data_IF_838981567030
#
_entry.id   IF_838981567030
#
_cell.length_a   1.000
_cell.length_b   1.000
_cell.length_c   1.000
_cell.angle_alpha   90.00
_cell.angle_beta   90.00
_cell.angle_gamma   90.00
#
_symmetry.space_group_name_H-M   'P 1'
#
loop_
_entity.id
_entity.type
_entity.pdbx_description
1 polymer ?
#
# COMPACT_ATOMS: atom_id res chain seq x y z
N UNK A 1 -73.77 26.33 14.79
CA UNK A 1 -74.05 27.44 13.95
C UNK A 1 -74.21 26.46 12.64
N UNK A 2 -75.52 26.68 11.63
CA UNK A 2 -75.50 26.17 10.32
C UNK A 2 -75.22 25.95 9.06
N UNK A 3 -74.80 25.36 8.11
CA UNK A 3 -75.05 25.25 7.25
C UNK A 3 -74.62 23.65 6.73
N UNK A 4 -75.58 23.55 5.65
CA UNK A 4 -75.72 21.98 4.65
C UNK A 4 -75.58 22.91 3.30
N UNK A 5 -75.34 21.83 2.58
CA UNK A 5 -75.39 22.01 0.80
C UNK A 5 -74.12 21.64 0.11
N UNK A 6 -73.80 20.27 -0.74
CA UNK A 6 -75.22 19.74 -1.54
C UNK A 6 -73.89 19.07 -2.54
N UNK A 7 -74.44 18.08 -3.67
CA UNK A 7 -73.64 17.66 -4.28
C UNK A 7 -73.24 17.95 -5.75
N UNK A 8 -72.18 17.55 -6.39
CA UNK A 8 -71.73 18.01 -7.79
C UNK A 8 -71.29 16.83 -8.04
N UNK A 9 -71.79 15.35 -8.83
CA UNK A 9 -71.63 14.61 -9.81
C UNK A 9 -71.43 14.72 -11.36
N UNK A 10 -70.12 14.37 -11.73
CA UNK A 10 -69.67 15.52 -13.15
C UNK A 10 -68.59 14.47 -13.86
N UNK A 11 -69.27 12.91 -14.64
CA UNK A 11 -68.56 11.99 -15.21
C UNK A 11 -69.12 12.52 -16.44
N UNK A 12 -68.48 11.72 -18.02
CA UNK A 12 -67.35 11.07 -18.49
C UNK A 12 -66.63 11.83 -19.95
N UNK A 13 -65.93 11.94 -20.55
CA UNK A 13 -65.33 11.42 -21.41
C UNK A 13 -63.98 11.25 -21.57
N UNK A 14 -64.03 8.98 -22.16
CA UNK A 14 -64.40 8.90 -23.36
C UNK A 14 -63.29 8.94 -24.71
N UNK A 15 -62.68 8.52 -25.00
CA UNK A 15 -61.57 8.22 -26.55
C UNK A 15 -60.57 7.62 -26.28
N UNK A 16 -60.81 5.76 -26.52
CA UNK A 16 -60.41 5.38 -27.49
C UNK A 16 -58.81 5.45 -28.08
N UNK A 17 -57.93 4.70 -27.56
CA UNK A 17 -57.83 3.37 -28.47
C UNK A 17 -56.74 3.20 -30.02
N UNK A 18 -56.49 3.11 -30.13
CA UNK A 18 -55.79 2.29 -31.73
C UNK A 18 -53.81 2.29 -31.36
N UNK A 19 -53.61 0.97 -31.29
CA UNK A 19 -52.87 0.14 -32.38
C UNK A 19 -52.12 0.48 -33.22
N UNK A 20 -51.27 -0.76 -33.68
CA UNK A 20 -50.45 -0.46 -34.78
C UNK A 20 -49.42 0.23 -35.41
N UNK A 21 -48.09 0.00 -35.41
CA UNK A 21 -47.68 -1.88 -36.10
C UNK A 21 -46.30 -1.89 -36.26
N UNK A 22 -45.99 -3.02 -36.47
CA UNK A 22 -44.41 -3.92 -36.94
C UNK A 22 -44.45 -3.06 -37.62
N UNK A 23 -42.80 -2.86 -38.19
CA UNK A 23 -41.82 -3.03 -39.34
C UNK A 23 -40.43 -3.66 -39.03
N UNK A 24 -40.73 -4.84 -39.37
CA UNK A 24 -39.18 -6.15 -39.72
C UNK A 24 -38.70 -5.07 -40.78
N UNK A 25 -37.24 -5.20 -40.50
CA UNK A 25 -36.35 -4.86 -41.67
C UNK A 25 -34.92 -5.85 -41.74
N UNK A 26 -35.18 -7.13 -42.16
CA UNK A 26 -34.16 -7.94 -42.25
C UNK A 26 -33.35 -7.50 -43.90
N UNK A 27 -31.88 -7.62 -43.65
CA UNK A 27 -31.75 -7.22 -45.13
C UNK A 27 -30.20 -8.12 -45.24
N UNK A 28 -30.24 -9.37 -45.24
CA UNK A 28 -29.23 -10.51 -46.43
C UNK A 28 -28.02 -9.72 -46.31
N UNK A 29 -26.69 -10.65 -45.48
CA UNK A 29 -26.03 -12.14 -46.34
C UNK A 29 -25.20 -11.36 -47.99
N UNK A 30 -24.31 -12.22 -47.85
CA UNK A 30 -23.48 -12.37 -48.31
C UNK A 30 -21.76 -12.95 -47.92
N UNK A 31 -21.66 -14.09 -47.65
CA UNK A 31 -20.96 -14.93 -48.59
C UNK A 31 -19.94 -14.17 -49.69
N UNK A 32 -18.44 -15.10 -49.53
CA UNK A 32 -17.79 -15.46 -50.22
C UNK A 32 -16.48 -15.38 -49.92
N UNK A 33 -15.55 -16.29 -49.69
CA UNK A 33 -15.31 -17.24 -50.46
C UNK A 33 -13.69 -17.64 -50.77
N UNK A 34 -13.24 -18.48 -50.11
CA UNK A 34 -11.97 -19.36 -50.32
C UNK A 34 -10.65 -18.79 -50.57
N UNK A 35 -9.39 -19.34 -50.31
CA UNK A 35 -8.47 -20.09 -51.72
C UNK A 35 -7.43 -18.96 -51.96
N UNK A 36 -6.36 -19.42 -52.07
CA UNK A 36 -5.08 -20.50 -51.70
C UNK A 36 -4.06 -20.05 -51.16
N UNK A 37 -3.56 -20.99 -50.50
CA UNK A 37 -2.54 -22.23 -50.85
C UNK A 37 -1.03 -21.65 -51.64
N UNK A 38 0.10 -21.53 -50.51
CA UNK A 38 1.05 -21.98 -51.51
C UNK A 38 2.13 -21.70 -49.90
N UNK A 39 2.94 -22.50 -49.68
CA UNK A 39 3.90 -23.71 -49.94
C UNK A 39 5.14 -23.90 -50.73
N UNK A 40 5.98 -24.43 -49.60
CA UNK A 40 7.61 -24.27 -50.10
C UNK A 40 8.42 -24.09 -49.10
N UNK A 41 8.52 -25.01 -47.98
CA UNK A 41 9.78 -25.91 -47.80
C UNK A 41 10.64 -25.08 -48.37
N UNK A 42 11.68 -25.19 -47.65
CA UNK A 42 13.51 -25.17 -47.98
C UNK A 42 14.01 -25.04 -46.32
N UNK A 43 14.11 -26.75 -46.36
CA UNK A 43 15.45 -26.98 -45.41
C UNK A 43 16.95 -26.39 -46.13
N UNK A 44 17.77 -25.61 -45.13
CA UNK A 44 19.17 -25.65 -45.50
C UNK A 44 19.60 -25.92 -43.85
N UNK A 45 20.28 -27.00 -43.82
CA UNK A 45 21.06 -27.24 -42.24
C UNK A 45 22.37 -26.35 -43.09
N UNK A 46 23.03 -25.27 -42.62
CA UNK A 46 24.47 -25.38 -42.44
C UNK A 46 25.26 -24.55 -41.29
N UNK A 47 25.69 -25.28 -40.54
CA UNK A 47 26.49 -25.49 -39.60
C UNK A 47 27.68 -24.31 -39.79
N UNK A 48 27.59 -23.36 -39.18
CA UNK A 48 29.34 -22.84 -38.79
C UNK A 48 28.65 -21.96 -37.41
N UNK A 49 29.10 -22.35 -36.13
CA UNK A 49 30.68 -22.37 -35.90
C UNK A 49 31.02 -21.02 -36.17
N UNK A 50 30.63 -19.61 -35.47
CA UNK A 50 31.42 -18.78 -35.41
C UNK A 50 31.62 -18.76 -33.77
N UNK A 51 32.86 -18.44 -33.43
CA UNK A 51 33.53 -18.47 -31.98
C UNK A 51 33.83 -17.02 -32.45
N UNK A 52 32.98 -16.25 -31.69
CA UNK A 52 34.01 -15.06 -31.15
C UNK A 52 34.61 -14.79 -30.09
N UNK A 53 35.95 -15.08 -30.37
CA UNK A 53 36.88 -15.26 -29.58
C UNK A 53 37.05 -13.36 -29.37
N UNK A 54 36.76 -13.12 -28.48
CA UNK A 54 37.12 -11.37 -28.04
C UNK A 54 38.50 -11.52 -27.82
N UNK A 55 39.50 -11.05 -28.52
CA UNK A 55 40.56 -10.46 -28.64
C UNK A 55 40.78 -9.35 -28.05
N UNK A 56 40.14 -9.29 -26.74
CA UNK A 56 40.70 -7.77 -25.41
C UNK A 56 42.40 -8.32 -25.37
N UNK A 57 43.05 -7.67 -26.06
CA UNK A 57 44.29 -7.44 -26.40
C UNK A 57 44.55 -6.35 -24.75
N UNK A 58 44.39 -6.85 -23.37
CA UNK A 58 45.25 -6.42 -22.28
C UNK A 58 46.30 -6.89 -22.29
N UNK A 59 47.17 -5.87 -22.99
CA UNK A 59 49.18 -6.31 -22.60
C UNK A 59 48.97 -5.91 -21.12
N UNK A 60 48.92 -6.64 -20.71
CA UNK A 60 49.62 -7.18 -18.93
C UNK A 60 50.44 -8.02 -19.15
N UNK A 61 51.39 -7.46 -19.15
CA UNK A 61 52.90 -7.91 -18.82
C UNK A 61 52.68 -8.62 -17.37
N UNK A 62 51.93 -9.61 -17.57
CA UNK A 62 52.57 -10.38 -16.41
C UNK A 62 53.71 -11.51 -16.87
N UNK A 63 54.73 -11.23 -15.68
CA UNK A 63 55.83 -12.10 -15.83
C UNK A 63 55.35 -13.18 -14.61
N UNK A 64 54.07 -13.94 -14.68
CA UNK A 64 54.45 -14.89 -14.27
C UNK A 64 55.37 -15.86 -13.94
N UNK A 65 56.20 -16.05 -13.00
CA UNK A 65 57.03 -16.94 -13.09
C UNK A 65 56.07 -18.13 -12.79
N UNK A 66 56.29 -19.23 -13.84
CA UNK A 66 55.76 -20.30 -13.80
C UNK A 66 55.96 -21.02 -12.36
N UNK A 67 54.97 -21.39 -11.68
CA UNK A 67 54.99 -21.99 -10.42
C UNK A 67 55.28 -23.01 -10.59
N UNK A 68 55.44 -23.97 -11.71
CA UNK A 68 55.30 -25.02 -11.90
C UNK A 68 56.76 -25.90 -12.60
N UNK A 69 57.71 -24.82 -12.82
CA UNK A 69 58.40 -24.86 -13.17
C UNK A 69 59.79 -25.53 -12.00
N UNK A 70 60.17 -26.62 -12.02
CA UNK A 70 61.14 -27.45 -10.74
C UNK A 70 62.54 -26.49 -11.48
N UNK A 71 63.17 -26.14 -10.09
CA UNK A 71 64.11 -25.73 -9.74
C UNK A 71 65.04 -25.72 -10.72
N UNK A 72 65.63 -24.08 -11.10
CA UNK A 72 66.44 -24.30 -12.51
C UNK A 72 68.04 -24.63 -12.23
N UNK A 73 68.55 -25.27 -12.95
CA UNK A 73 69.42 -25.64 -13.03
C UNK A 73 70.69 -24.58 -13.03
N UNK A 74 71.98 -25.00 -12.48
CA UNK A 74 73.28 -23.83 -12.15
C UNK A 74 74.31 -24.50 -12.60
N UNK A 75 75.42 -23.46 -12.96
CA UNK A 75 76.85 -24.27 -13.35
C UNK A 75 77.90 -24.04 -12.47
N UNK A 76 78.25 -23.49 -11.47
CA UNK A 76 79.03 -23.24 -10.75
C UNK A 76 78.03 -23.41 -9.02
N UNK A 77 78.74 -24.64 -8.57
CA UNK A 77 78.45 -25.22 -7.33
C UNK A 77 79.14 -23.70 -6.14
N UNK A 78 77.92 -23.50 -5.30
CA UNK A 78 78.29 -22.48 -4.05
C UNK A 78 78.20 -21.13 -4.86
N UNK A 79 77.93 -20.86 -6.34
CA UNK A 79 77.63 -19.97 -6.18
C UNK A 79 76.04 -19.19 -6.03
N UNK A 80 76.04 -17.83 -5.27
CA UNK A 80 74.53 -17.02 -4.68
C UNK A 80 74.39 -16.36 -5.72
N UNK A 81 73.01 -16.51 -5.98
CA UNK A 81 72.47 -15.29 -7.01
C UNK A 81 71.11 -14.88 -6.02
N UNK A 82 70.68 -13.50 -6.03
CA UNK A 82 68.91 -12.81 -5.41
C UNK A 82 67.85 -12.88 -6.68
N UNK A 83 67.29 -13.36 -6.07
CA UNK A 83 65.86 -13.67 -7.17
C UNK A 83 65.32 -12.88 -6.38
N UNK A 84 63.66 -12.10 -7.01
CA UNK A 84 62.55 -11.88 -6.32
C UNK A 84 61.72 -12.62 -5.81
N UNK A 85 60.86 -12.03 -4.72
CA UNK A 85 59.68 -12.87 -3.75
C UNK A 85 58.48 -13.07 -4.05
N UNK A 86 58.15 -12.56 -5.42
CA UNK A 86 56.81 -12.19 -6.05
C UNK A 86 56.06 -11.35 -6.23
N UNK A 87 55.76 -10.84 -4.98
CA UNK A 87 55.20 -9.09 -4.76
C UNK A 87 56.33 -7.74 -4.66
N UNK A 88 57.23 -8.55 -3.54
CA UNK A 88 58.18 -7.32 -3.48
C UNK A 88 59.56 -8.07 -2.87
N UNK A 89 60.54 -7.51 -1.91
CA UNK A 89 61.92 -8.36 -1.63
C UNK A 89 62.66 -8.83 -2.46
N UNK A 90 63.67 -9.29 -2.05
CA UNK A 90 64.36 -10.27 -2.35
C UNK A 90 64.52 -11.19 -1.81
N UNK A 91 65.04 -12.81 -2.52
CA UNK A 91 65.32 -13.79 -1.48
C UNK A 91 67.19 -14.29 -2.08
N UNK A 92 67.81 -14.76 -1.21
CA UNK A 92 69.16 -15.40 -1.86
C UNK A 92 69.29 -17.01 -1.90
N UNK A 93 69.44 -16.96 -3.74
CA UNK A 93 69.61 -18.63 -3.80
C UNK A 93 71.17 -18.94 -3.65
N UNK A 94 70.91 -20.31 -3.46
CA UNK A 94 72.57 -20.82 -3.50
C UNK A 94 72.71 -21.99 -4.48
N UNK A 95 73.69 -22.04 -5.55
CA UNK A 95 73.88 -23.31 -6.46
C UNK A 95 74.32 -24.40 -5.65
N UNK A 96 73.07 -25.94 -5.41
CA UNK A 96 73.63 -26.50 -4.31
C UNK A 96 74.64 -27.65 -5.29
N UNK A 97 75.33 -28.52 -4.06
CA UNK A 97 75.70 -29.88 -4.73
C UNK A 97 75.09 -30.59 -5.79
N UNK A 98 73.84 -30.50 -5.71
CA UNK A 98 72.92 -31.42 -7.18
C UNK A 98 72.75 -30.28 -8.39
N UNK A 99 73.69 -29.35 -8.70
CA UNK A 99 73.45 -28.53 -9.58
C UNK A 99 72.36 -28.21 -9.56
N UNK A 100 71.14 -27.52 -8.58
CA UNK A 100 70.20 -27.19 -8.94
C UNK A 100 70.30 -25.62 -8.11
N UNK A 101 69.59 -24.39 -8.48
CA UNK A 101 69.28 -23.13 -7.52
C UNK A 101 68.17 -23.98 -6.08
N UNK A 102 68.61 -23.37 -5.23
CA UNK A 102 67.96 -23.87 -3.73
C UNK A 102 68.09 -22.81 -2.98
N UNK A 103 66.84 -22.24 -2.09
CA UNK A 103 66.85 -20.79 -1.20
C UNK A 103 67.43 -21.08 -0.33
N UNK A 104 68.38 -19.99 0.16
CA UNK A 104 69.21 -19.97 0.70
C UNK A 104 69.29 -18.96 1.81
N UNK A 105 67.40 -18.94 2.59
CA UNK A 105 67.09 -17.48 3.61
C UNK A 105 65.43 -17.37 3.28
N UNK A 106 65.08 -16.93 3.85
CA UNK A 106 63.68 -16.49 3.87
C UNK A 106 63.62 -15.06 3.31
N UNK A 107 62.60 -14.75 1.97
CA UNK A 107 62.38 -13.07 1.55
C UNK A 107 62.74 -12.24 2.75
N UNK A 108 63.22 -11.67 2.35
CA UNK A 108 63.63 -10.09 2.96
C UNK A 108 62.52 -8.72 2.03
N UNK A 109 61.99 -8.37 3.07
CA UNK A 109 60.82 -7.65 2.65
C UNK A 109 59.78 -7.85 1.66
N UNK A 110 58.89 -8.72 1.73
CA UNK A 110 58.14 -9.53 0.30
C UNK A 110 56.98 -8.69 0.36
N UNK A 111 56.70 -7.75 0.95
CA UNK A 111 55.44 -6.79 0.88
C UNK A 111 53.69 -7.63 1.17
N UNK A 112 53.44 -7.52 0.87
CA UNK A 112 52.11 -7.34 1.43
C UNK A 112 51.09 -7.23 -0.12
N UNK A 113 51.72 -6.56 -1.36
CA UNK A 113 51.29 -6.37 -2.57
C UNK A 113 52.25 -5.92 -3.55
N UNK A 114 51.85 -6.39 -4.63
CA UNK A 114 52.55 -5.82 -5.87
C UNK A 114 52.36 -4.27 -6.10
N UNK A 115 53.52 -3.03 -6.27
CA UNK A 115 53.37 -1.79 -6.15
C UNK A 115 53.09 -1.40 -7.69
N UNK A 116 52.20 -0.75 -7.05
CA UNK A 116 50.98 -0.28 -8.11
C UNK A 116 49.54 -0.91 -8.26
N UNK A 117 49.50 -2.01 -7.73
CA UNK A 117 48.19 -3.27 -7.97
C UNK A 117 47.23 -2.02 -7.55
N UNK A 118 46.45 -2.27 -7.67
CA UNK A 118 45.03 -2.13 -6.87
C UNK A 118 44.33 -2.69 -6.26
N UNK A 119 43.62 -2.84 -5.36
CA UNK A 119 42.37 -3.36 -4.52
C UNK A 119 41.15 -2.47 -4.51
N UNK A 120 40.12 -2.73 -5.13
CA UNK A 120 38.92 -2.56 -4.92
C UNK A 120 38.08 -3.13 -4.26
N UNK A 121 36.80 -2.84 -3.09
CA UNK A 121 35.83 -3.10 -2.17
C UNK A 121 34.94 -2.19 -2.41
N UNK A 122 33.29 -2.97 -2.27
CA UNK A 122 32.11 -2.00 -2.10
C UNK A 122 31.79 -1.07 -0.76
N UNK A 123 31.51 0.09 -1.24
CA UNK A 123 31.14 0.74 0.18
C UNK A 123 29.85 1.38 0.12
N UNK A 124 28.42 0.21 -0.18
CA UNK A 124 27.50 0.23 -0.40
C UNK A 124 26.86 1.37 -1.15
N UNK A 125 25.60 1.40 -1.52
CA UNK A 125 24.82 1.94 -3.17
C UNK A 125 25.62 2.04 -4.19
N UNK A 126 25.99 0.81 -4.41
CA UNK A 126 27.01 0.79 -5.82
C UNK A 126 28.27 1.33 -5.67
N UNK A 127 29.11 2.11 -4.43
CA UNK A 127 30.12 2.78 -4.46
C UNK A 127 30.86 1.93 -4.66
N UNK A 128 32.18 2.37 -5.03
CA UNK A 128 33.34 1.70 -4.55
C UNK A 128 34.79 2.45 -3.97
N UNK A 129 35.53 1.93 -3.12
CA UNK A 129 36.67 2.27 -2.99
C UNK A 129 37.74 1.97 -2.87
N UNK A 130 38.90 2.56 -3.43
CA UNK A 130 39.96 1.89 -3.88
C UNK A 130 41.43 1.74 -2.98
N UNK A 131 42.09 1.27 -3.29
CA UNK A 131 43.23 1.12 -2.66
C UNK A 131 44.26 0.93 -3.39
N UNK A 132 45.88 1.48 -3.52
CA UNK A 132 46.48 1.61 -4.37
C UNK A 132 48.40 1.02 -3.56
N UNK A 133 48.89 -0.10 -3.55
CA UNK A 133 50.27 -0.50 -3.36
C UNK A 133 51.31 0.60 -3.51
N UNK A 134 51.83 1.28 -2.44
CA UNK A 134 52.73 1.77 -2.53
C UNK A 134 54.46 1.01 -3.30
N UNK A 135 55.17 2.05 -3.38
CA UNK A 135 56.58 1.44 -4.17
C UNK A 135 57.20 0.79 -2.56
N UNK A 136 56.74 0.71 -1.48
CA UNK A 136 56.79 0.08 -0.13
C UNK A 136 56.44 -1.34 -0.04
N UNK A 137 55.84 -1.55 -1.15
CA UNK A 137 55.15 -2.89 -1.06
C UNK A 137 54.39 -3.39 -0.37
N UNK A 138 53.47 -2.16 0.29
CA UNK A 138 52.37 -2.00 1.35
C UNK A 138 50.98 -0.94 0.75
N UNK A 139 49.77 -1.92 0.81
CA UNK A 139 48.51 -0.84 0.86
C UNK A 139 48.69 0.36 1.65
N UNK A 140 48.05 1.50 0.52
CA UNK A 140 47.80 3.04 1.33
C UNK A 140 46.51 2.75 1.82
N UNK A 141 46.24 3.66 2.65
CA UNK A 141 44.74 4.08 2.71
C UNK A 141 43.53 4.15 1.72
N UNK A 142 42.78 3.77 2.41
CA UNK A 142 41.64 3.32 1.33
C UNK A 142 41.14 4.95 0.95
N UNK A 143 40.70 5.41 -0.07
CA UNK A 143 39.97 6.26 -1.45
C UNK A 143 38.71 6.52 -0.16
N UNK A 144 37.87 8.07 -0.06
CA UNK A 144 36.67 8.01 -0.18
C UNK A 144 36.03 6.95 -0.72
N UNK A 145 34.86 6.68 -0.28
CA UNK A 145 33.89 6.34 -1.55
C UNK A 145 33.38 6.55 -2.69
N UNK A 146 33.81 6.25 -3.55
CA UNK A 146 33.11 6.97 -4.85
C UNK A 146 31.78 6.12 -5.15
N UNK A 147 30.85 7.52 -5.01
CA UNK A 147 29.62 6.71 -5.22
C UNK A 147 28.95 7.20 -6.69
N UNK A 148 28.07 5.99 -7.14
CA UNK A 148 27.28 6.60 -8.41
C UNK A 148 26.19 7.81 -7.50
N UNK A 149 26.43 8.82 -8.44
CA UNK A 149 25.53 10.25 -7.94
C UNK A 149 24.10 9.85 -8.34
N UNK A 150 23.75 8.85 -8.73
CA UNK A 150 22.18 8.57 -8.42
C UNK A 150 21.91 7.44 -7.97
N UNK A 151 22.77 6.55 -7.48
CA UNK A 151 22.39 5.40 -6.80
C UNK A 151 21.10 5.42 -5.30
N UNK A 152 19.94 4.65 -5.68
CA UNK A 152 18.89 4.76 -4.93
C UNK A 152 18.57 4.04 -3.79
N UNK A 153 19.54 2.72 -4.04
CA UNK A 153 19.21 1.38 -3.41
C UNK A 153 20.58 0.39 -3.45
N UNK A 154 20.56 -0.24 -2.65
CA UNK A 154 21.39 -1.65 -2.85
C UNK A 154 20.81 -3.12 -3.34
N UNK A 155 22.09 -2.92 -4.45
CA UNK A 155 21.63 -4.52 -5.13
C UNK A 155 21.02 -5.57 -4.32
N UNK A 156 19.78 -5.71 -5.10
CA UNK A 156 18.89 -6.95 -4.59
C UNK A 156 18.17 -6.72 -3.26
N UNK A 157 18.15 -5.37 -2.92
CA UNK A 157 17.15 -5.13 -1.63
C UNK A 157 15.87 -5.35 -2.31
N UNK A 158 14.49 -5.08 -1.63
CA UNK A 158 13.43 -4.97 -1.77
C UNK A 158 12.62 -4.47 -0.56
N UNK A 159 11.13 -3.11 -1.26
CA UNK A 159 10.37 -2.72 -0.25
C UNK A 159 9.29 -2.42 -0.93
N UNK A 160 8.19 -2.33 0.16
CA UNK A 160 6.95 -1.99 -0.66
C UNK A 160 6.77 -0.56 -0.13
N UNK A 161 6.29 0.42 -1.19
CA UNK A 161 6.29 1.86 -1.25
C UNK A 161 5.34 2.16 -1.78
N UNK A 162 4.89 3.52 -1.40
CA UNK A 162 3.55 4.30 -1.94
C UNK A 162 3.88 5.30 -2.79
N UNK A 163 5.27 5.55 -2.77
CA UNK A 163 6.21 6.52 -3.89
C UNK A 163 5.53 6.29 -5.62
N UNK A 164 4.82 7.57 -5.89
CA UNK A 164 4.19 7.28 -7.24
C UNK A 164 3.08 6.45 -7.36
N UNK A 165 2.62 5.81 -6.20
CA UNK A 165 1.58 5.46 -6.09
C UNK A 165 -0.29 5.92 -6.36
N UNK A 166 -1.07 6.02 -6.63
CA UNK A 166 -2.58 6.44 -6.33
C UNK A 166 -2.29 6.21 -4.43
N UNK A 167 -3.22 7.33 -3.89
CA UNK A 167 -3.66 7.35 -2.67
C UNK A 167 -4.88 6.09 -2.06
N UNK A 168 -3.89 4.95 -1.39
CA UNK A 168 -4.70 3.84 -1.10
C UNK A 168 -3.84 2.60 -1.96
N UNK A 169 -2.66 3.15 -2.46
CA UNK A 169 -1.93 1.86 -3.22
C UNK A 169 -0.64 1.72 -2.73
N UNK A 170 -0.21 0.70 -3.03
CA UNK A 170 1.40 0.11 -3.29
C UNK A 170 2.24 -0.02 -4.18
N UNK A 171 3.75 -0.34 -3.96
CA UNK A 171 4.44 -1.15 -5.00
C UNK A 171 5.39 -1.51 -4.52
N UNK A 172 5.29 -3.30 -4.98
CA UNK A 172 6.31 -3.63 -4.62
C UNK A 172 7.45 -3.63 -5.57
N UNK A 173 9.10 -3.26 -5.07
CA UNK A 173 10.08 -2.82 -5.78
C UNK A 173 11.19 -3.60 -5.74
N UNK A 174 12.32 -3.54 -6.57
CA UNK A 174 13.71 -4.45 -6.37
C UNK A 174 14.34 -3.43 -6.75
N UNK A 175 15.74 -3.37 -6.14
CA UNK A 175 17.01 -2.44 -6.52
C UNK A 175 17.60 -3.24 -7.75
N UNK A 176 18.04 -2.88 -8.57
CA UNK A 176 18.81 -3.58 -9.97
C UNK A 176 20.45 -3.86 -9.43
N UNK A 177 21.26 -4.40 -10.20
CA UNK A 177 22.27 -3.98 -9.99
C UNK A 177 22.99 -2.45 -10.80
N UNK A 178 22.17 -1.48 -11.29
CA UNK A 178 22.61 -0.61 -11.21
C UNK A 178 22.27 0.37 -10.59
N UNK A 179 21.96 -0.47 -9.64
CA UNK A 179 21.14 0.78 -8.32
C UNK A 179 20.08 1.29 -7.83
N UNK A 180 19.18 1.24 -9.22
CA UNK A 180 17.82 1.91 -9.25
C UNK A 180 16.91 0.78 -8.74
N UNK A 181 15.68 1.71 -8.46
CA UNK A 181 14.40 0.97 -8.05
C UNK A 181 13.54 0.27 -9.43
N UNK A 182 13.65 -0.46 -9.64
CA UNK A 182 12.08 -1.37 -10.95
C UNK A 182 11.02 -1.79 -9.70
N UNK A 183 10.32 -1.64 -10.25
CA UNK A 183 8.57 -2.05 -9.97
C UNK A 183 9.14 -3.51 -10.31
N UNK A 184 8.31 -4.29 -9.39
CA UNK A 184 8.41 -5.61 -9.44
C UNK A 184 6.77 -5.25 -9.87
N UNK A 185 6.22 -5.29 -9.11
CA UNK A 185 4.40 -4.72 -9.24
C UNK A 185 4.12 -3.26 -9.63
N UNK A 186 3.04 -3.36 -10.36
CA UNK A 186 2.66 -1.68 -10.72
C UNK A 186 1.97 -1.91 -9.79
N UNK A 187 1.81 -0.10 -9.42
CA UNK A 187 1.10 0.35 -8.02
C UNK A 187 -0.26 -0.68 -8.08
N UNK A 188 -0.82 -0.70 -7.24
CA UNK A 188 -2.38 -1.58 -6.83
C UNK A 188 -2.40 -1.74 -5.52
N UNK A 189 -3.76 -2.11 -4.95
CA UNK A 189 -4.28 -2.09 -3.40
C UNK A 189 -3.42 -2.92 -2.67
N UNK A 190 -2.77 -2.87 -1.51
CA UNK A 190 -2.56 -3.35 -0.11
C UNK A 190 -3.04 -4.72 0.07
N UNK A 191 -4.35 -5.00 -0.11
CA UNK A 191 -5.19 -6.17 0.52
C UNK A 191 -5.13 -6.99 -0.34
N UNK A 192 -5.06 -8.14 -0.16
CA UNK A 192 -5.12 -9.49 -0.58
C UNK A 192 -6.48 -9.83 -0.58
N UNK A 193 -7.24 -10.34 -1.55
CA UNK A 193 -8.29 -10.43 -2.35
C UNK A 193 -9.23 -9.72 -2.98
N UNK A 194 -10.42 -9.44 -3.43
CA UNK A 194 -10.96 -8.40 -3.93
C UNK A 194 -12.20 -7.74 -3.18
N UNK A 195 -12.07 -6.27 -3.12
CA UNK A 195 -13.12 -5.65 -2.75
C UNK A 195 -14.72 -6.54 -3.13
N UNK A 196 -15.73 -6.44 -2.12
CA UNK A 196 -17.12 -7.02 -2.30
C UNK A 196 -17.81 -6.06 -3.30
N UNK A 197 -17.88 -6.15 -4.19
CA UNK A 197 -18.95 -5.46 -5.07
C UNK A 197 -20.29 -5.83 -4.82
N UNK A 198 -21.38 -5.27 -3.91
CA UNK A 198 -22.73 -5.86 -3.96
C UNK A 198 -23.37 -5.01 -3.42
N UNK A 199 -23.32 -3.78 -4.58
CA UNK A 199 -24.40 -2.73 -4.37
C UNK A 199 -23.92 -1.73 -2.90
N UNK A 200 -24.77 -0.55 -3.14
CA UNK A 200 -24.77 0.71 -2.48
C UNK A 200 -24.24 0.46 -0.83
N UNK A 201 -24.62 -0.81 -0.30
CA UNK A 201 -24.70 -1.19 1.00
C UNK A 201 -23.54 -2.38 1.49
N UNK A 202 -22.87 -2.92 0.73
CA UNK A 202 -22.30 -3.67 0.55
C UNK A 202 -20.56 -3.64 0.15
N UNK A 203 -20.54 -2.50 -0.67
CA UNK A 203 -19.44 -2.16 -1.06
C UNK A 203 -18.47 -1.72 -0.21
N UNK A 204 -17.06 -2.24 -0.83
CA UNK A 204 -15.96 -2.54 0.01
C UNK A 204 -14.67 -1.46 -0.60
N UNK A 205 -14.03 -1.06 0.34
CA UNK A 205 -12.67 -0.34 -0.09
C UNK A 205 -11.56 -0.84 0.69
N UNK A 206 -10.57 -0.82 -0.13
CA UNK A 206 -9.54 -2.07 0.38
C UNK A 206 -8.86 -0.52 1.35
N UNK A 207 -8.60 0.05 2.51
CA UNK A 207 -7.77 0.75 3.15
C UNK A 207 -6.23 0.37 3.55
N UNK A 208 -4.86 0.38 2.69
CA UNK A 208 -3.88 -0.52 2.55
C UNK A 208 -3.62 -0.01 3.59
N UNK A 209 -2.06 -1.07 4.67
CA UNK A 209 -1.63 -0.89 5.59
C UNK A 209 -0.70 0.24 6.32
N UNK A 210 -0.01 -0.03 6.78
CA UNK A 210 1.19 0.88 7.17
C UNK A 210 0.52 2.39 8.13
N UNK A 211 1.66 3.68 8.32
CA UNK A 211 0.91 4.23 8.97
C UNK A 211 0.67 5.56 8.22
N UNK A 212 -0.68 6.17 9.73
CA UNK A 212 -1.46 7.36 9.86
C UNK A 212 -1.33 8.07 11.03
N UNK A 213 -1.45 9.44 11.31
CA UNK A 213 -1.61 10.17 11.95
C UNK A 213 -3.12 10.15 12.73
N UNK A 214 -3.43 9.59 13.72
CA UNK A 214 -4.48 9.81 14.41
C UNK A 214 -4.70 10.84 15.75
N UNK A 215 -5.52 11.28 15.69
CA UNK A 215 -6.22 12.33 16.66
C UNK A 215 -6.02 13.96 16.15
N UNK A 216 -5.94 14.79 17.11
CA UNK A 216 -6.40 16.17 16.57
C UNK A 216 -4.79 16.90 17.67
N UNK A 217 -4.28 18.05 17.14
CA UNK A 217 -3.34 18.89 17.83
C UNK A 217 -4.19 20.32 18.35
N UNK A 218 -5.24 20.05 18.62
CA UNK A 218 -5.95 21.02 19.71
C UNK A 218 -5.61 20.57 20.96
N UNK A 219 -4.68 21.07 21.88
CA UNK A 219 -4.47 20.84 22.79
C UNK A 219 -5.52 21.32 24.25
N UNK A 220 -6.45 22.21 24.02
CA UNK A 220 -7.94 22.31 24.69
C UNK A 220 -8.96 21.41 24.30
N UNK A 221 -9.24 20.31 23.43
CA UNK A 221 -9.71 19.21 22.94
C UNK A 221 -8.73 18.14 23.81
N UNK A 222 -9.36 18.13 24.96
CA UNK A 222 -8.78 16.07 25.74
C UNK A 222 -9.23 14.89 24.61
N UNK A 223 -9.92 15.12 24.16
CA UNK A 223 -10.62 13.52 23.87
C UNK A 223 -10.32 13.40 22.72
N UNK A 224 -9.46 14.58 21.82
CA UNK A 224 -8.37 13.38 20.28
C UNK A 224 -7.08 13.99 20.20
N UNK A 225 -6.74 14.57 21.39
CA UNK A 225 -5.39 15.08 21.64
C UNK A 225 -4.50 13.92 22.33
N UNK A 226 -3.45 13.39 22.21
CA UNK A 226 -2.09 14.10 20.88
C UNK A 226 -2.62 13.45 20.00
N UNK A 227 -2.36 13.84 19.20
CA UNK A 227 -1.56 13.79 17.83
C UNK A 227 -0.47 12.45 17.63
N UNK A 228 -0.81 11.74 17.05
CA UNK A 228 0.16 10.49 17.34
C UNK A 228 0.46 9.34 16.09
N UNK A 229 1.06 8.93 15.93
CA UNK A 229 1.18 7.77 15.09
C UNK A 229 0.86 6.36 15.20
N UNK A 230 0.09 5.79 14.41
CA UNK A 230 -0.33 4.67 14.50
C UNK A 230 -0.01 4.01 13.23
N UNK A 231 0.24 2.61 13.05
CA UNK A 231 0.33 1.65 12.26
C UNK A 231 -0.84 0.46 11.94
N UNK A 232 -1.32 0.49 11.05
CA UNK A 232 -2.50 -0.20 10.63
C UNK A 232 -2.14 -1.69 10.23
N UNK A 233 -2.48 -2.67 9.63
CA UNK A 233 -2.39 -4.04 8.98
C UNK A 233 -3.50 -3.09 7.69
N UNK A 234 -3.31 -3.35 6.27
CA UNK A 234 -4.77 -3.56 5.48
C UNK A 234 -5.91 -4.25 6.05
N UNK A 235 -7.31 -3.84 5.62
CA UNK A 235 -8.33 -3.88 5.83
C UNK A 235 -9.52 -3.87 4.56
N UNK A 236 -10.19 -4.15 4.35
CA UNK A 236 -11.52 -3.89 4.25
C UNK A 236 -12.80 -2.98 5.02
N UNK A 237 -12.90 -1.91 4.05
CA UNK A 237 -14.09 -0.98 5.02
C UNK A 237 -14.85 -0.57 4.32
N UNK A 238 -16.15 -0.95 4.79
CA UNK A 238 -17.69 -0.64 3.85
C UNK A 238 -17.26 0.95 3.57
N UNK A 239 -17.87 1.41 2.46
CA UNK A 239 -17.64 2.32 1.91
C UNK A 239 -18.85 3.35 2.13
N UNK A 240 -20.06 2.86 2.30
CA UNK A 240 -21.06 3.54 2.80
C UNK A 240 -21.49 2.70 4.45
N UNK A 241 -22.37 3.89 4.95
CA UNK A 241 -22.79 3.18 6.07
C UNK A 241 -24.24 2.11 6.09
N UNK A 242 -24.27 1.41 6.88
CA UNK A 242 -25.25 0.22 6.89
C UNK A 242 -26.68 0.59 6.92
N UNK A 243 -27.35 0.46 5.74
CA UNK A 243 -28.72 0.67 5.61
C UNK A 243 -29.69 0.03 6.46
N UNK A 244 -30.79 0.90 6.44
CA UNK A 244 -32.05 -0.02 6.91
C UNK A 244 -32.82 -0.69 6.08
N UNK A 245 -32.35 -1.40 4.91
CA UNK A 245 -33.17 -2.38 3.85
C UNK A 245 -31.66 -3.60 4.36
N UNK A 246 -30.49 -3.16 4.57
CA UNK A 246 -29.95 -4.48 5.23
C UNK A 246 -29.79 -4.83 6.31
N UNK A 247 -30.06 -3.83 7.23
CA UNK A 247 -30.55 -4.32 8.83
C UNK A 247 -32.06 -5.16 9.00
N UNK A 248 -32.69 -4.41 8.46
CA UNK A 248 -33.99 -5.56 8.03
C UNK A 248 -33.87 -7.15 7.35
N UNK A 249 -32.69 -7.17 6.62
CA UNK A 249 -32.51 -8.60 5.70
C UNK A 249 -31.54 -9.63 7.22
N UNK A 250 -30.71 -9.00 8.19
CA UNK A 250 -30.84 -9.46 9.02
C UNK A 250 -31.43 -9.83 10.30
N UNK A 251 -32.61 -9.15 10.44
CA UNK A 251 -33.50 -9.22 11.37
C UNK A 251 -34.22 -10.45 10.68
N UNK A 252 -34.50 -10.11 9.38
CA UNK A 252 -35.36 -11.18 8.76
C UNK A 252 -34.82 -12.81 9.03
N UNK A 253 -33.72 -12.86 8.94
CA UNK A 253 -33.03 -13.90 8.96
C UNK A 253 -32.99 -14.57 10.27
N UNK A 254 -32.80 -13.83 11.26
CA UNK A 254 -32.96 -13.61 12.26
C UNK A 254 -31.75 -13.98 13.14
N UNK A 255 -30.91 -13.44 13.06
CA UNK A 255 -29.55 -12.90 13.10
C UNK A 255 -29.42 -11.86 14.37
N UNK A 256 -30.25 -10.74 13.75
CA UNK A 256 -30.34 -9.18 14.17
C UNK A 256 -31.60 -9.11 15.19
N UNK A 257 -31.67 -8.84 15.84
CA UNK A 257 -32.96 -7.81 16.88
C UNK A 257 -32.90 -6.46 16.03
N UNK A 258 -34.90 -6.18 16.09
CA UNK A 258 -34.99 -4.99 16.17
C UNK A 258 -34.54 -4.41 16.77
N UNK A 259 -34.60 -2.66 16.24
CA UNK A 259 -33.79 -1.87 16.86
C UNK A 259 -34.98 -1.19 17.76
N UNK A 260 -35.07 -0.35 18.87
CA UNK A 260 -35.66 -0.12 19.95
C UNK A 260 -36.74 1.28 19.17
N UNK A 261 -38.20 0.95 18.88
CA UNK A 261 -38.63 1.69 18.32
C UNK A 261 -39.49 2.72 18.95
N UNK A 262 -39.12 3.00 20.50
CA UNK A 262 -39.07 4.79 20.64
C UNK A 262 -38.62 5.52 20.05
N UNK A 263 -36.84 5.42 19.62
CA UNK A 263 -36.54 6.24 18.76
C UNK A 263 -36.41 5.95 17.48
N UNK A 264 -37.01 5.19 17.25
CA UNK A 264 -36.84 5.11 15.04
C UNK A 264 -37.82 5.11 14.43
N UNK A 265 -38.45 6.58 13.57
CA UNK A 265 -39.34 6.90 12.78
C UNK A 265 -39.06 6.44 11.23
N UNK A 266 -37.36 6.05 10.73
CA UNK A 266 -37.36 6.06 9.71
C UNK A 266 -36.95 4.75 9.42
N UNK A 267 -36.93 3.67 10.54
CA UNK A 267 -36.49 2.15 10.14
C UNK A 267 -37.43 1.10 9.50
N UNK A 268 -38.96 1.47 9.94
CA UNK A 268 -40.50 1.01 9.59
C UNK A 268 -40.70 1.92 7.99
N UNK A 269 -40.05 3.18 7.67
CA UNK A 269 -40.48 4.20 6.72
C UNK A 269 -40.26 3.12 5.48
N UNK A 270 -41.15 3.13 4.29
CA UNK A 270 -40.77 2.54 3.13
C UNK A 270 -40.04 3.02 2.05
N UNK A 271 -39.44 4.20 2.36
CA UNK A 271 -39.01 5.35 1.60
C UNK A 271 -37.31 5.56 2.04
N UNK A 272 -37.47 4.80 3.07
CA UNK A 272 -35.94 5.26 3.92
C UNK A 272 -35.11 3.75 3.64
N UNK A 273 -35.32 3.10 3.30
CA UNK A 273 -34.56 1.39 2.90
C UNK A 273 -33.46 1.93 2.66
N UNK A 274 -32.90 3.20 1.76
CA UNK A 274 -31.37 3.36 1.91
C UNK A 274 -30.98 4.49 2.72
N UNK A 275 -31.34 4.98 3.63
CA UNK A 275 -30.61 5.78 4.76
C UNK A 275 -30.28 4.89 5.61
N UNK A 276 -29.45 5.83 5.96
CA UNK A 276 -28.48 4.68 7.22
C UNK A 276 -28.87 4.21 8.90
N UNK A 277 -28.92 2.85 8.70
CA UNK A 277 -29.57 2.72 9.97
C UNK A 277 -28.44 3.74 11.15
N UNK A 278 -29.80 4.09 12.08
CA UNK A 278 -28.95 4.43 13.58
C UNK A 278 -28.89 4.09 14.76
N UNK A 279 -28.68 4.51 15.67
CA UNK A 279 -28.95 3.70 17.56
C UNK A 279 -29.16 2.94 17.97
N UNK A 280 -28.24 1.81 16.89
CA UNK A 280 -28.04 0.40 17.23
C UNK A 280 -27.03 0.51 18.49
N UNK A 281 -27.77 -0.63 19.69
CA UNK A 281 -26.89 -0.95 20.74
C UNK A 281 -25.72 -1.70 20.22
N UNK A 282 -24.81 -1.23 20.97
CA UNK A 282 -23.51 -2.68 20.49
C UNK A 282 -23.52 -3.84 19.58
N UNK A 283 -24.23 -4.56 20.84
CA UNK A 283 -24.38 -5.78 20.30
C UNK A 283 -25.11 -6.24 18.99
N UNK A 284 -26.03 -5.01 18.77
CA UNK A 284 -26.82 -4.97 17.43
C UNK A 284 -25.82 -4.82 16.27
N UNK A 285 -25.26 -3.85 16.61
CA UNK A 285 -23.64 -3.19 15.90
C UNK A 285 -23.05 -4.64 15.11
N UNK A 286 -22.37 -5.40 16.50
CA UNK A 286 -21.60 -6.79 16.37
C UNK A 286 -22.50 -7.52 16.05
N UNK A 287 -23.71 -8.14 16.16
CA UNK A 287 -24.80 -9.02 14.88
C UNK A 287 -25.00 -8.90 13.99
N UNK A 288 -24.79 -7.74 13.33
CA UNK A 288 -25.58 -7.38 11.95
C UNK A 288 -23.78 -7.02 11.29
N UNK A 289 -22.83 -6.53 11.63
CA UNK A 289 -21.36 -7.12 10.93
C UNK A 289 -21.15 -8.24 10.88
N UNK A 290 -21.22 -9.00 11.90
CA UNK A 290 -21.18 -10.58 12.13
C UNK A 290 -21.87 -11.38 11.13
N UNK A 291 -23.32 -11.34 10.99
CA UNK A 291 -24.17 -11.39 9.78
C UNK A 291 -24.02 -11.37 8.62
N UNK A 292 -23.32 -10.02 8.56
CA UNK A 292 -22.34 -9.45 7.32
C UNK A 292 -20.98 -10.19 6.99
N UNK A 293 -20.42 -11.02 7.34
CA UNK A 293 -19.13 -12.01 7.46
C UNK A 293 -18.23 -10.98 8.00
N UNK A 294 -18.17 -9.95 8.35
CA UNK A 294 -17.74 -8.70 9.04
C UNK A 294 -17.52 -8.40 10.62
N UNK A 295 -16.76 -7.52 11.16
CA UNK A 295 -16.37 -6.93 11.80
C UNK A 295 -16.81 -5.75 12.33
N UNK A 296 -17.38 -5.21 13.62
CA UNK A 296 -16.86 -3.71 13.65
C UNK A 296 -15.23 -3.19 13.76
N UNK A 297 -15.19 -1.91 12.92
CA UNK A 297 -13.95 -1.59 12.85
C UNK A 297 -13.04 -0.54 14.36
N UNK A 298 -12.33 -0.82 14.33
CA UNK A 298 -11.43 0.28 15.57
C UNK A 298 -11.51 1.13 15.30
N UNK A 299 -11.49 1.75 16.34
CA UNK A 299 -11.93 3.52 16.67
C UNK A 299 -10.29 4.05 15.64
N UNK A 300 -9.16 2.97 15.40
CA UNK A 300 -8.04 3.66 14.32
C UNK A 300 -8.47 3.64 12.81
N UNK A 301 -9.05 2.15 12.65
CA UNK A 301 -9.31 2.19 11.17
C UNK A 301 -10.43 2.61 10.80
N UNK A 302 -10.94 3.45 11.30
CA UNK A 302 -12.11 4.55 11.08
C UNK A 302 -11.33 5.94 10.72
N UNK A 303 -10.93 6.20 11.66
CA UNK A 303 -10.25 7.77 11.69
C UNK A 303 -8.81 7.54 10.35
N UNK A 304 -8.69 6.16 10.03
CA UNK A 304 -7.43 6.25 9.07
C UNK A 304 -8.38 6.04 7.72
N UNK A 305 -9.30 5.72 7.27
CA UNK A 305 -10.36 4.93 6.31
C UNK A 305 -10.36 6.47 6.01
N UNK A 306 -11.22 7.61 6.76
CA UNK A 306 -11.72 8.90 6.80
C UNK A 306 -10.77 9.79 6.46
N UNK A 307 -9.01 9.70 6.97
CA UNK A 307 -8.66 10.67 7.11
C UNK A 307 -7.08 10.43 5.69
N UNK A 308 -6.69 8.78 5.64
CA UNK A 308 -5.47 8.83 4.52
C UNK A 308 -4.31 8.15 5.40
N UNK A 309 -3.35 7.94 4.83
CA UNK A 309 -1.89 7.25 5.19
C UNK A 309 -1.50 8.19 5.48
N UNK A 310 -0.30 8.58 6.33
CA UNK A 310 0.56 9.54 6.66
C UNK A 310 1.24 9.89 5.47
N UNK A 311 1.42 10.97 5.58
CA UNK A 311 1.86 12.67 6.76
C UNK A 311 0.73 12.89 6.83
N UNK A 312 -0.36 12.60 6.18
CA UNK A 312 -1.94 13.48 5.68
C UNK A 312 -2.40 14.11 7.40
N UNK A 313 -2.91 14.99 7.24
CA UNK A 313 -3.49 16.02 8.21
C UNK A 313 -4.67 16.50 8.64
N UNK A 314 -5.42 16.24 7.13
CA UNK A 314 -6.26 17.14 6.54
C UNK A 314 -7.85 17.07 7.66
N UNK A 315 -8.18 17.97 7.79
CA UNK A 315 -9.45 18.30 8.68
C UNK A 315 -10.88 17.53 8.53
N UNK A 316 -11.12 17.43 7.02
CA UNK A 316 -12.32 16.41 6.62
C UNK A 316 -11.70 15.58 5.36
N UNK A 317 -12.66 14.32 5.24
CA UNK A 317 -12.09 13.26 4.74
C UNK A 317 -12.10 13.93 3.20
N UNK A 318 -12.43 14.65 2.44
CA UNK A 318 -12.03 15.48 1.41
C UNK A 318 -11.20 16.43 1.15
N UNK A 319 -10.95 17.04 2.51
CA UNK A 319 -9.49 18.13 2.64
C UNK A 319 -9.47 18.96 3.67
N UNK A 320 -8.69 20.57 3.54
CA UNK A 320 -8.89 21.63 4.24
C UNK A 320 -10.12 22.33 4.35
N UNK A 321 -10.77 22.32 3.31
CA UNK A 321 -11.28 23.22 2.88
C UNK A 321 -12.93 23.04 3.56
N UNK A 322 -13.77 24.11 4.05
CA UNK A 322 -14.74 24.16 4.72
C UNK A 322 -16.18 23.26 3.45
N UNK A 323 -16.77 22.40 4.49
CA UNK A 323 -18.05 21.83 3.82
C UNK A 323 -19.03 22.55 3.41
N UNK A 324 -19.50 22.09 2.16
CA UNK A 324 -20.63 22.62 1.40
C UNK A 324 -21.69 21.59 1.41
N UNK A 325 -22.99 21.68 1.28
CA UNK A 325 -23.69 20.13 0.85
C UNK A 325 -23.21 19.58 -0.12
N UNK A 326 -22.61 19.52 -1.03
CA UNK A 326 -21.73 18.46 -1.95
C UNK A 326 -21.15 17.72 -1.21
N UNK A 327 -20.53 18.56 0.01
CA UNK A 327 -19.44 17.12 0.67
C UNK A 327 -19.74 16.44 2.00
N UNK A 328 -20.83 17.46 2.28
CA UNK A 328 -21.45 17.58 3.61
C UNK A 328 -22.55 17.57 4.11
N UNK A 329 -23.51 16.67 5.28
CA UNK A 329 -24.85 17.20 5.34
C UNK A 329 -24.79 17.70 6.47
N UNK A 330 -25.12 19.40 6.27
CA UNK A 330 -25.51 20.84 7.89
C UNK A 330 -26.82 21.27 7.70
N UNK A 331 -27.00 22.43 8.65
CA UNK A 331 -27.99 23.10 8.78
C UNK A 331 -28.49 23.85 8.07
N UNK A 332 -27.24 24.63 7.54
CA UNK A 332 -27.75 25.19 6.45
C UNK A 332 -28.18 24.35 4.75
N UNK A 333 -28.03 23.26 4.92
CA UNK A 333 -28.32 22.52 3.96
C UNK A 333 -29.97 22.81 3.87
N UNK A 334 -30.82 22.51 2.71
CA UNK A 334 -31.74 21.97 2.40
C UNK A 334 -32.41 21.42 3.24
N UNK A 335 -33.62 21.25 3.96
CA UNK A 335 -34.26 19.71 4.72
C UNK A 335 -34.85 18.74 3.98
N UNK A 336 -34.76 18.89 2.82
CA UNK A 336 -35.20 17.79 1.35
C UNK A 336 -33.95 17.44 0.56
N UNK A 337 -33.04 17.40 0.99
CA UNK A 337 -31.61 16.97 0.28
C UNK A 337 -31.32 15.95 1.14
N UNK A 338 -31.75 14.34 0.86
CA UNK A 338 -30.53 13.06 0.82
C UNK A 338 -30.57 13.12 2.06
N UNK A 339 -30.74 11.88 2.76
CA UNK A 339 -30.10 10.84 3.53
C UNK A 339 -30.00 9.45 2.96
N UNK A 340 -29.72 9.52 2.02
CA UNK A 340 -29.37 7.78 1.69
C UNK A 340 -27.85 8.00 1.63
N UNK A 341 -27.31 6.88 2.06
CA UNK A 341 -25.91 6.93 2.15
C UNK A 341 -24.79 6.83 0.64
N UNK A 342 -25.46 7.08 -0.24
CA UNK A 342 -24.69 6.63 -1.68
C UNK A 342 -24.43 8.62 -2.47
N UNK A 343 -25.51 9.84 -1.57
CA UNK A 343 -26.02 10.87 -1.93
C UNK A 343 -24.92 11.58 -1.82
N UNK A 344 -23.68 11.96 -1.30
CA UNK A 344 -22.05 12.83 -1.45
C UNK A 344 -20.60 12.56 -1.80
N UNK A 345 -20.47 12.01 -3.15
CA UNK A 345 -19.24 11.52 -3.37
C UNK A 345 -18.52 12.46 -3.47
N UNK A 346 -18.65 13.63 -3.38
CA UNK A 346 -17.48 15.03 -3.33
C UNK A 346 -17.19 14.91 -2.10
N UNK A 347 -17.79 14.21 -0.68
CA UNK A 347 -17.35 14.13 0.67
C UNK A 347 -16.34 12.78 0.82
N UNK A 348 -16.11 12.12 0.01
CA UNK A 348 -14.88 10.76 0.03
C UNK A 348 -14.09 10.98 0.67
N UNK A 349 -13.74 9.86 0.99
CA UNK A 349 -12.05 10.19 1.63
C UNK A 349 -11.01 9.66 0.10
N UNK A 350 -9.78 10.09 0.96
CA UNK A 350 -8.79 9.64 -0.23
C UNK A 350 -9.21 7.74 -0.74
N UNK A 351 -9.34 7.03 0.23
CA UNK A 351 -9.90 5.82 0.20
C UNK A 351 -11.57 5.38 -0.29
N UNK A 352 -12.11 6.36 -0.77
CA UNK A 352 -13.41 6.37 -1.76
C UNK A 352 -14.72 6.43 -0.11
N UNK A 353 -14.05 6.11 0.55
CA UNK A 353 -14.98 5.97 1.90
C UNK A 353 -16.09 7.26 2.15
N UNK A 354 -17.44 7.34 1.77
CA UNK A 354 -18.17 7.95 1.95
C UNK A 354 -19.48 8.45 3.15
N UNK A 355 -19.36 9.64 3.63
CA UNK A 355 -20.29 9.84 4.90
C UNK A 355 -19.55 10.02 5.90
N UNK A 356 -18.26 10.03 5.96
CA UNK A 356 -18.18 9.69 8.12
C UNK A 356 -17.49 10.85 8.08
N UNK A 357 -18.13 12.59 8.28
CA UNK A 357 -18.45 13.20 8.74
C UNK A 357 -19.35 14.11 8.74
N UNK A 358 -20.91 13.26 8.46
CA UNK A 358 -21.95 13.64 8.39
C UNK A 358 -22.87 12.48 8.82
N UNK A 359 -24.19 12.66 8.28
CA UNK A 359 -24.81 11.13 8.30
C UNK A 359 -25.43 11.01 9.96
N UNK A 360 -24.59 9.77 10.67
CA UNK A 360 -24.80 9.25 11.50
C UNK A 360 -23.47 9.30 12.42
N UNK A 361 -23.54 9.33 13.44
CA UNK A 361 -22.71 8.33 14.59
C UNK A 361 -22.56 6.92 14.36
N UNK A 362 -21.16 6.82 14.45
CA UNK A 362 -21.14 5.44 13.90
C UNK A 362 -20.02 4.78 15.10
N UNK A 363 -21.01 3.64 15.19
CA UNK A 363 -20.25 2.79 16.40
C UNK A 363 -19.05 2.11 16.16
N UNK A 364 -18.16 2.24 16.79
CA UNK A 364 -16.40 1.55 17.45
C UNK A 364 -16.34 -0.03 17.37
N UNK A 365 -15.34 -0.51 17.43
CA UNK A 365 -14.99 -1.83 18.70
C UNK A 365 -14.19 -1.48 19.90
N UNK A 366 -13.90 -0.26 19.93
CA UNK A 366 -12.81 0.12 21.54
C UNK A 366 -13.41 0.74 22.32
N UNK A 367 -13.53 0.43 23.60
CA UNK A 367 -14.14 1.06 24.53
C UNK A 367 -13.89 2.52 24.71
N UNK A 368 -14.39 3.44 25.01
CA UNK A 368 -14.10 4.65 25.49
C UNK A 368 -12.86 5.04 26.58
N UNK A 369 -11.85 5.86 26.47
CA UNK A 369 -11.62 6.56 27.30
C UNK A 369 -10.90 7.52 26.26
N UNK A 370 -10.84 9.13 27.46
CA UNK A 370 -10.49 10.43 27.33
C UNK A 370 -9.06 10.28 26.73
N UNK A 371 -8.19 9.46 28.00
CA UNK A 371 -6.59 9.81 28.04
C UNK A 371 -6.23 9.09 26.97
N UNK A 372 -6.78 7.73 26.19
CA UNK A 372 -6.21 6.53 25.39
C UNK A 372 -5.12 6.92 24.59
N UNK A 373 -5.32 8.20 23.91
CA UNK A 373 -4.18 8.53 22.58
C UNK A 373 -3.16 8.99 23.52
N UNK A 374 -2.88 9.19 24.43
CA UNK A 374 -1.58 9.55 25.66
C UNK A 374 -1.09 7.98 25.43
N UNK A 375 -1.39 6.60 25.57
CA UNK A 375 -1.11 5.64 26.01
C UNK A 375 -1.56 4.63 24.97
N UNK A 376 -1.85 4.86 23.60
CA UNK A 376 -1.66 4.34 22.67
C UNK A 376 -0.56 3.43 22.07
N UNK A 377 -0.93 2.24 21.99
CA UNK A 377 0.26 1.53 21.35
C UNK A 377 0.54 1.96 19.51
N UNK A 378 1.62 1.84 19.33
CA UNK A 378 1.78 2.43 17.48
C UNK A 378 1.19 1.54 17.05
N UNK A 379 1.01 0.62 17.25
CA UNK A 379 0.45 -0.60 15.94
C UNK A 379 -1.29 -1.02 16.75
N UNK A 380 -1.69 -1.72 15.57
CA UNK A 380 -2.93 -1.99 15.93
C UNK A 380 -3.77 -1.88 17.07
N UNK A 381 -3.68 -0.68 17.89
CA UNK A 381 -4.70 -0.13 18.88
C UNK A 381 -5.61 -0.51 19.01
N UNK A 382 -6.42 -0.94 19.46
CA UNK A 382 -7.74 -1.96 19.96
C UNK A 382 -8.11 -0.77 21.12
N UNK A 383 -8.34 0.05 21.32
CA UNK A 383 -8.76 0.77 22.62
C UNK A 383 -8.19 0.43 23.96
N UNK A 384 -8.86 1.08 25.66
CA UNK A 384 -8.49 0.52 26.49
C UNK A 384 -9.28 -0.99 26.41
N UNK A 385 -8.80 -1.70 27.63
CA UNK A 385 -9.33 -3.15 27.61
C UNK A 385 -10.42 -3.20 28.45
N UNK A 386 -10.62 -2.15 29.23
CA UNK A 386 -12.68 -2.47 29.39
C UNK A 386 -12.48 -0.87 29.65
N UNK A 387 -14.52 -0.36 29.56
CA UNK A 387 -14.71 0.80 29.43
C UNK A 387 -16.18 0.69 30.06
N UNK A 388 -16.74 1.94 30.15
CA UNK A 388 -18.24 2.07 30.28
C UNK A 388 -19.31 2.08 29.29
N UNK A 389 -18.56 2.34 27.82
CA UNK A 389 -19.21 2.71 26.73
C UNK A 389 -18.08 2.83 25.90
N UNK A 390 -18.65 2.32 24.37
CA UNK A 390 -17.98 2.67 23.42
C UNK A 390 -17.60 3.70 22.81
N UNK A 391 -16.68 3.78 21.70
CA UNK A 391 -15.83 5.17 21.49
C UNK A 391 -17.35 5.41 20.00
N UNK A 392 -17.71 6.05 19.80
CA UNK A 392 -18.67 6.93 18.29
C UNK A 392 -17.65 7.86 17.62
N UNK A 393 -17.64 7.64 16.11
CA UNK A 393 -17.13 8.08 15.18
C UNK A 393 -18.31 9.20 14.57
N UNK A 394 -17.51 10.14 13.31
CA UNK A 394 -18.56 10.95 12.56
C UNK A 394 -19.56 11.95 13.09
N UNK A 395 -20.84 12.33 12.86
CA UNK A 395 -21.40 13.22 13.72
C UNK A 395 -23.16 12.89 14.47
N UNK A 396 -22.90 12.74 15.27
CA UNK A 396 -24.43 12.20 16.15
C UNK A 396 -25.31 13.15 15.76
N UNK A 397 -26.72 12.63 15.81
CA UNK A 397 -28.35 13.79 15.93
C UNK A 397 -28.27 14.67 16.73
N UNK A 398 -27.53 16.25 16.47
CA UNK A 398 -28.02 17.32 17.08
C UNK A 398 -26.96 18.45 17.28
N UNK A 399 -25.44 18.17 16.51
CA UNK A 399 -24.74 18.72 16.45
C UNK A 399 -25.63 20.15 15.93
N UNK A 400 -25.10 21.45 16.28
CA UNK A 400 -25.93 22.59 15.91
C UNK A 400 -25.40 22.83 14.54
N UNK A 401 -26.25 23.11 13.61
CA UNK A 401 -26.35 23.63 12.01
C UNK A 401 -24.63 23.92 11.51
N UNK A 402 -23.90 24.83 12.48
CA UNK A 402 -23.23 25.75 12.63
C UNK A 402 -21.58 25.16 12.95
N UNK A 403 -21.57 24.20 13.47
CA UNK A 403 -20.75 23.27 14.18
C UNK A 403 -20.28 21.96 13.64
N UNK A 404 -19.05 22.06 12.57
CA UNK A 404 -18.66 20.72 12.10
C UNK A 404 -17.66 20.12 12.68
N UNK A 405 -17.91 19.64 13.14
CA UNK A 405 -16.63 18.26 13.90
C UNK A 405 -15.61 18.02 12.63
N UNK A 406 -14.44 18.19 13.03
CA UNK A 406 -13.51 17.50 12.32
C UNK A 406 -13.26 16.05 12.22
N UNK A 407 -12.80 14.96 11.25
CA UNK A 407 -12.54 14.11 11.44
C UNK A 407 -12.21 13.34 12.51
N UNK A 408 -11.55 13.71 13.23
CA UNK A 408 -11.00 13.17 14.87
C UNK A 408 -12.00 13.08 15.62
N UNK A 409 -13.33 13.55 15.88
CA UNK A 409 -14.46 13.95 17.05
C UNK A 409 -14.33 12.51 16.97
N UNK A 410 -14.64 12.20 18.23
CA UNK A 410 -15.20 11.33 18.97
C UNK A 410 -15.65 10.95 20.38
N UNK A 411 -16.62 10.40 20.92
CA UNK A 411 -17.32 10.41 22.17
C UNK A 411 -17.36 8.93 22.81
N UNK A 412 -18.11 9.19 23.90
CA UNK A 412 -18.42 8.18 24.83
C UNK A 412 -19.95 7.93 23.98
N UNK A 413 -20.60 7.00 23.65
CA UNK A 413 -21.76 6.83 23.00
C UNK A 413 -22.01 5.24 23.54
N UNK A 414 -23.37 5.00 23.94
CA UNK A 414 -23.74 3.96 24.21
C UNK A 414 -24.29 2.98 22.66
N UNK A 415 -24.53 4.10 22.08
CA UNK A 415 -25.27 3.12 20.63
C UNK A 415 -25.12 4.24 19.27
N UNK A 416 -25.23 3.67 18.03
CA UNK A 416 -25.48 4.96 17.14
C UNK A 416 -25.54 3.69 16.00
N UNK A 417 -25.05 4.50 14.72
CA UNK A 417 -24.99 3.82 13.36
C UNK A 417 -24.23 3.09 13.34
N UNK A 418 -24.00 2.38 11.91
CA UNK A 418 -23.18 0.78 11.81
C UNK A 418 -22.53 1.22 10.43
N UNK A 419 -21.09 0.70 10.25
CA UNK A 419 -20.14 0.63 9.26
C UNK A 419 -19.27 -0.86 9.69
N UNK A 420 -19.29 -1.72 8.73
CA UNK A 420 -18.40 -2.30 9.02
C UNK A 420 -17.02 -3.09 8.49
N UNK A 421 -15.81 -3.70 9.13
CA UNK A 421 -14.68 -3.56 8.89
C UNK A 421 -14.07 -5.47 8.31
N UNK A 422 -13.46 -5.25 7.29
CA UNK A 422 -12.95 -6.99 7.22
C UNK A 422 -11.49 -7.17 7.49
N UNK A 423 -10.69 -7.89 8.17
CA UNK A 423 -9.09 -7.69 7.82
C UNK A 423 -9.63 -7.99 6.47
N UNK A 424 -7.70 -7.72 5.91
CA UNK A 424 -7.08 -8.45 4.60
C UNK A 424 -5.89 -9.01 5.27
N UNK A 425 -5.54 -10.04 4.09
CA UNK A 425 -3.69 -10.63 4.52
C UNK A 425 -3.32 -9.21 3.58
N UNK A 426 -2.03 -9.00 4.49
CA UNK A 426 -1.05 -8.34 3.42
C UNK A 426 -0.18 -8.58 1.75
N UNK A 427 -0.23 -8.10 0.71
CA UNK A 427 0.29 -7.98 -0.13
C UNK A 427 1.59 -8.74 -0.41
#
# INVERSE_FOLDING_TARGET
MLLMIGCGEGVPSTGDAAAGGDADADVDADSDGDNDADGDSDTDADSDADGDSDTDADSDADAGTDADAGPEPCDEQGATRTIDCGFCGTRPQICAADSLWHDDGDCVNPGECRPGAIQEDGCGLCGTYERVCSASCAWNEWSACDQDEGAECEPGGQEVTRDGCEVGDIQERRCSDSCRWEALRECGPDCIGDPRDAGTDAEEVCVPGGPFIMGGADPDNQDDDPEHEVVLYPYFFDRFEATNDRYRECVGDGDCTEPDPFWYRTYDEPDAGRFPITRLEQEQVEAFCAWAERRIPTEAEWEKAARGPSPDRRTYPWGDEPPTCDEAKHGSCPYYEGDEVDDRPAGASPFGVERMTDGVDETTADWYAEDYYAESPRVDPRGPELGNAHAGRGVGEGYPADSFPGLTQRWEGDGGGARCARSAEER
#
